data_IF_260854258225
#
_entry.id   IF_260854258225
#
_cell.length_a   1.000
_cell.length_b   1.000
_cell.length_c   1.000
_cell.angle_alpha   90.00
_cell.angle_beta   90.00
_cell.angle_gamma   90.00
#
_symmetry.space_group_name_H-M   'P 1'
#
loop_
_entity.id
_entity.type
_entity.pdbx_description
1 polymer ?
#
# COMPACT_ATOMS: atom_id res chain seq x y z
N UNK A 1 -17.54 6.96 -5.09
CA UNK A 1 -16.15 7.26 -4.20
C UNK A 1 -16.14 6.92 -3.03
N UNK A 2 -15.42 5.87 -2.42
CA UNK A 2 -15.60 5.40 -0.83
C UNK A 2 -15.28 6.51 -0.20
N UNK A 3 -16.26 7.33 0.92
CA UNK A 3 -15.60 7.99 2.20
C UNK A 3 -14.87 7.23 3.07
N UNK A 4 -13.36 7.86 3.28
CA UNK A 4 -12.36 7.13 4.49
C UNK A 4 -12.90 8.42 5.38
N UNK A 5 -12.57 7.96 6.66
CA UNK A 5 -12.16 9.02 7.90
C UNK A 5 -11.07 9.59 8.22
N UNK A 6 -10.09 9.06 7.00
CA UNK A 6 -9.16 10.32 7.07
C UNK A 6 -9.13 11.21 6.16
N UNK A 7 -10.28 11.84 5.56
CA UNK A 7 -10.88 12.69 4.45
C UNK A 7 -11.36 13.89 5.61
N UNK A 8 -11.40 13.63 7.14
CA UNK A 8 -11.52 14.20 8.01
C UNK A 8 -10.44 14.91 8.96
N UNK A 9 -9.06 14.47 8.71
CA UNK A 9 -7.89 14.90 9.20
C UNK A 9 -8.20 16.33 8.83
N UNK A 10 -8.10 16.84 7.75
CA UNK A 10 -7.75 18.35 7.39
C UNK A 10 -8.79 19.27 7.94
N UNK A 11 -10.37 18.77 8.41
CA UNK A 11 -11.04 19.53 8.96
C UNK A 11 -11.57 19.67 10.26
N UNK A 12 -10.49 18.29 11.22
CA UNK A 12 -10.55 18.25 12.40
C UNK A 12 -8.89 19.25 12.96
N UNK A 13 -7.49 19.12 11.74
CA UNK A 13 -6.70 20.00 12.50
C UNK A 13 -7.28 21.88 12.26
N UNK A 14 -7.84 21.86 10.86
CA UNK A 14 -8.66 23.22 10.79
C UNK A 14 -9.26 23.94 11.79
N UNK A 15 -10.34 22.97 12.10
CA UNK A 15 -11.06 23.33 13.16
C UNK A 15 -10.58 23.83 14.58
N UNK A 16 -9.10 24.07 14.54
CA UNK A 16 -8.49 23.89 16.12
C UNK A 16 -8.48 26.03 16.04
N UNK A 17 -7.79 26.36 14.74
CA UNK A 17 -7.42 27.60 15.06
C UNK A 17 -8.41 28.66 15.13
N UNK A 18 -9.86 28.24 14.68
CA UNK A 18 -11.06 28.69 14.54
C UNK A 18 -11.89 28.45 16.12
N UNK A 19 -11.57 27.62 16.71
CA UNK A 19 -11.84 27.10 17.95
C UNK A 19 -11.16 28.09 18.75
N UNK A 20 -10.14 28.28 18.68
CA UNK A 20 -8.53 29.02 19.62
C UNK A 20 -9.55 30.26 19.88
N UNK A 21 -9.60 31.12 17.78
CA UNK A 21 -9.49 32.42 17.88
C UNK A 21 -11.23 32.82 18.27
N UNK A 22 -12.35 32.00 18.53
CA UNK A 22 -13.39 32.32 18.48
C UNK A 22 -13.26 32.15 20.51
N UNK A 23 -13.08 31.02 21.09
CA UNK A 23 -12.32 31.09 22.54
C UNK A 23 -12.01 32.47 23.22
N UNK A 24 -10.65 32.85 22.23
CA UNK A 24 -10.23 34.08 22.91
C UNK A 24 -10.97 35.30 22.62
N UNK A 25 -12.43 35.50 21.62
CA UNK A 25 -13.07 36.64 21.74
C UNK A 25 -14.52 36.88 22.92
N UNK A 26 -14.49 35.48 23.46
CA UNK A 26 -15.77 35.24 24.50
C UNK A 26 -15.84 36.66 25.62
N UNK A 27 -16.32 36.87 26.54
CA UNK A 27 -15.57 38.19 27.32
C UNK A 27 -15.52 37.30 28.65
N UNK A 28 -15.37 35.76 28.83
CA UNK A 28 -15.10 35.01 30.10
C UNK A 28 -13.68 35.00 30.28
N UNK A 29 -13.72 34.74 32.20
CA UNK A 29 -12.07 35.18 32.53
C UNK A 29 -11.38 34.31 31.79
N UNK A 30 -10.17 34.62 32.28
CA UNK A 30 -8.79 34.05 31.31
C UNK A 30 -8.26 32.52 31.89
N UNK A 31 -8.85 32.58 33.53
CA UNK A 31 -8.71 30.74 33.75
C UNK A 31 -9.90 29.75 33.04
N UNK A 32 -10.23 29.91 33.04
CA UNK A 32 -11.64 29.38 32.69
C UNK A 32 -11.45 28.98 31.01
N UNK A 33 -10.84 30.13 30.11
CA UNK A 33 -10.49 29.80 28.70
C UNK A 33 -9.35 29.20 28.35
N UNK A 34 -8.00 29.04 29.97
CA UNK A 34 -7.47 28.38 29.41
C UNK A 34 -7.66 27.03 30.25
N UNK A 35 -8.56 26.40 31.03
CA UNK A 35 -9.21 25.31 31.18
C UNK A 35 -9.92 24.53 29.98
N UNK A 36 -10.59 25.45 29.00
CA UNK A 36 -11.21 24.81 27.89
C UNK A 36 -10.19 24.45 26.56
N UNK A 37 -9.37 25.50 26.84
CA UNK A 37 -8.00 24.70 25.43
C UNK A 37 -7.39 23.90 26.63
N UNK A 38 -6.68 23.70 27.68
CA UNK A 38 -6.44 22.81 28.10
C UNK A 38 -7.20 21.55 27.53
N UNK A 39 -8.22 21.15 28.64
CA UNK A 39 -9.19 20.50 28.10
C UNK A 39 -9.12 19.52 26.53
N UNK A 40 -9.47 20.61 25.43
CA UNK A 40 -9.34 20.29 24.20
C UNK A 40 -7.80 19.79 24.08
N UNK A 41 -7.20 20.38 24.21
CA UNK A 41 -5.44 19.40 23.90
C UNK A 41 -5.68 17.97 24.57
N UNK A 42 -5.74 17.94 26.00
CA UNK A 42 -5.71 16.89 26.27
C UNK A 42 -6.39 15.32 25.80
N UNK A 43 -8.27 16.26 25.66
CA UNK A 43 -8.81 15.21 24.58
C UNK A 43 -7.94 14.50 23.19
N UNK A 44 -7.33 15.64 22.53
CA UNK A 44 -6.45 15.61 21.51
C UNK A 44 -5.35 14.54 21.67
N UNK A 45 -4.84 14.56 23.00
CA UNK A 45 -3.86 13.26 23.14
C UNK A 45 -4.50 11.87 23.27
N UNK A 46 -5.38 12.06 24.20
CA UNK A 46 -6.27 10.78 24.57
C UNK A 46 -6.61 10.20 23.37
N UNK A 47 -6.89 11.03 22.09
CA UNK A 47 -7.42 9.97 20.83
C UNK A 47 -6.37 9.92 20.11
N UNK A 48 -5.01 10.20 20.17
CA UNK A 48 -4.03 9.93 19.14
C UNK A 48 -3.55 9.05 20.51
N UNK A 49 -3.32 8.89 21.21
CA UNK A 49 -3.00 7.89 22.22
C UNK A 49 -3.86 6.56 21.65
N UNK A 50 -5.00 6.77 21.72
CA UNK A 50 -6.10 5.77 21.45
C UNK A 50 -6.00 5.19 20.08
N UNK A 51 -6.08 5.68 19.52
CA UNK A 51 -5.76 5.66 17.90
C UNK A 51 -4.12 4.81 17.77
N UNK A 52 -3.39 5.26 18.68
CA UNK A 52 -1.58 5.14 18.51
C UNK A 52 -2.07 3.37 19.33
N UNK A 53 -2.44 3.23 20.34
CA UNK A 53 -2.77 1.98 21.51
C UNK A 53 -3.40 0.71 20.56
N UNK A 54 -4.22 0.82 19.50
CA UNK A 54 -5.14 0.31 18.59
C UNK A 54 -4.29 0.11 17.55
N UNK A 55 -3.59 0.86 16.61
CA UNK A 55 -2.33 0.34 15.46
C UNK A 55 -1.40 -0.16 15.74
N UNK A 56 -0.41 0.02 16.67
CA UNK A 56 1.10 -0.03 17.25
C UNK A 56 0.92 -1.97 17.25
N UNK A 57 0.07 -2.69 17.69
CA UNK A 57 0.36 -3.88 18.07
C UNK A 57 -0.04 -4.25 16.55
N UNK A 58 -0.48 -4.20 15.57
CA UNK A 58 -1.06 -4.43 14.22
C UNK A 58 -0.04 -4.65 13.71
N UNK A 59 0.69 -4.93 12.81
CA UNK A 59 1.86 -5.77 11.86
C UNK A 59 0.96 -5.66 10.44
N UNK A 60 0.79 -4.73 9.69
CA UNK A 60 0.17 -4.63 8.48
C UNK A 60 0.70 -4.80 7.32
N UNK A 61 2.01 -5.37 7.30
CA UNK A 61 2.88 -5.80 6.50
C UNK A 61 2.93 -7.67 6.85
N UNK A 62 2.68 -8.20 7.51
CA UNK A 62 2.56 -9.65 7.76
C UNK A 62 2.81 -10.14 6.81
N UNK A 63 2.04 -10.06 5.82
CA UNK A 63 1.36 -10.94 4.70
C UNK A 63 2.66 -10.73 3.35
N UNK A 64 3.08 -9.47 3.42
CA UNK A 64 4.24 -8.78 2.49
C UNK A 64 5.66 -9.81 2.73
N UNK A 65 5.23 -9.46 4.27
CA UNK A 65 6.86 -10.16 4.90
C UNK A 65 7.12 -11.64 4.49
N UNK A 66 6.21 -12.33 4.23
CA UNK A 66 6.02 -13.69 4.44
C UNK A 66 5.99 -13.89 3.13
N UNK A 67 5.40 -13.27 2.27
CA UNK A 67 5.70 -13.32 0.67
C UNK A 67 6.86 -12.94 0.00
N UNK A 68 7.44 -12.48 0.81
CA UNK A 68 9.12 -11.76 0.07
C UNK A 68 9.96 -12.47 0.94
N UNK A 69 9.55 -13.67 1.82
CA UNK A 69 10.52 -15.17 2.61
C UNK A 69 10.24 -16.21 1.21
N UNK A 70 9.01 -16.55 1.04
CA UNK A 70 8.64 -17.36 0.24
C UNK A 70 9.43 -17.10 -0.74
N UNK A 71 9.81 -15.94 -1.74
CA UNK A 71 9.64 -15.57 -3.05
C UNK A 71 11.73 -15.62 -3.16
N UNK A 72 11.69 -15.19 -2.02
CA UNK A 72 13.64 -15.09 -1.66
C UNK A 72 14.02 -16.88 -1.73
N UNK A 73 13.46 -17.40 -0.92
CA UNK A 73 13.69 -19.13 -0.59
C UNK A 73 13.31 -19.66 -1.97
N UNK A 74 12.59 -19.07 -3.15
CA UNK A 74 12.22 -19.76 -4.07
C UNK A 74 13.44 -19.17 -5.37
N UNK A 75 14.11 -18.41 -4.75
CA UNK A 75 15.07 -17.49 -6.01
C UNK A 75 14.82 -16.44 -6.86
N UNK A 76 13.56 -15.97 -6.91
CA UNK A 76 13.41 -14.99 -7.61
C UNK A 76 14.19 -13.70 -7.16
N UNK A 77 14.49 -12.90 -8.05
CA UNK A 77 14.90 -11.21 -8.25
C UNK A 77 13.98 -10.14 -8.53
N UNK A 78 13.44 -10.94 -9.79
CA UNK A 78 12.41 -9.96 -10.50
C UNK A 78 11.27 -10.10 -10.27
N UNK A 79 10.78 -9.03 -10.58
CA UNK A 79 8.89 -9.22 -10.54
C UNK A 79 7.99 -8.16 -10.26
N UNK A 80 6.51 -8.05 -10.81
CA UNK A 80 5.43 -7.29 -10.54
C UNK A 80 4.83 -7.01 -9.85
N UNK A 81 4.30 -6.44 -8.99
CA UNK A 81 3.13 -5.93 -8.21
C UNK A 81 2.31 -4.64 -8.78
N UNK A 82 1.06 -4.68 -7.93
CA UNK A 82 0.20 -2.70 -8.09
C UNK A 82 1.20 -2.02 -7.37
N UNK A 83 0.54 -0.72 -7.37
CA UNK A 83 1.30 0.45 -6.95
C UNK A 83 1.11 0.53 -5.40
N UNK A 84 0.48 0.01 -4.87
CA UNK A 84 0.67 -0.17 -3.28
C UNK A 84 1.46 -1.30 -2.51
N UNK A 85 1.85 -2.04 -3.77
CA UNK A 85 2.53 -2.98 -3.21
C UNK A 85 4.14 -3.38 -3.55
N UNK A 86 4.80 -2.51 -4.55
CA UNK A 86 5.57 -2.93 -5.44
C UNK A 86 6.75 -2.11 -4.62
N UNK A 87 6.24 -1.56 -3.88
CA UNK A 87 7.78 -0.61 -3.04
C UNK A 87 7.41 -0.71 -1.81
N UNK A 88 6.47 -1.42 -1.12
CA UNK A 88 6.62 -2.26 0.45
C UNK A 88 7.22 -3.60 0.06
N UNK A 89 7.58 -4.33 -1.17
CA UNK A 89 8.27 -5.53 -1.13
C UNK A 89 9.35 -5.24 -1.02
N UNK A 90 10.20 -4.06 -2.01
CA UNK A 90 11.57 -3.52 -2.30
C UNK A 90 11.86 -3.12 -1.26
N UNK A 91 11.07 -2.41 -0.17
CA UNK A 91 11.42 -1.87 1.26
C UNK A 91 11.72 -3.75 2.22
N UNK A 92 10.93 -4.25 2.07
CA UNK A 92 10.67 -5.62 3.26
C UNK A 92 12.09 -6.64 2.74
N UNK A 93 12.33 -6.54 0.95
CA UNK A 93 13.32 -7.52 0.55
C UNK A 93 14.36 -6.57 0.79
N UNK A 94 14.67 -5.31 1.47
CA UNK A 94 15.85 -4.78 1.61
C UNK A 94 16.83 -4.57 0.27
N UNK A 95 15.87 -4.33 -0.55
CA UNK A 95 16.43 -3.59 -1.91
C UNK A 95 16.65 -5.10 -3.00
N UNK A 96 16.65 -6.42 -2.25
CA UNK A 96 16.90 -7.52 -3.15
C UNK A 96 16.26 -7.72 -4.38
N UNK A 97 15.10 -7.25 -4.10
CA UNK A 97 13.76 -7.77 -5.43
C UNK A 97 13.47 -6.07 -6.43
N UNK A 98 14.28 -6.39 -7.77
CA UNK A 98 13.40 -5.71 -8.83
C UNK A 98 12.12 -5.78 -9.22
N UNK A 99 11.33 -4.72 -8.99
CA UNK A 99 10.04 -4.88 -8.73
C UNK A 99 9.47 -3.52 -9.82
N UNK A 100 8.78 -4.23 -11.04
CA UNK A 100 8.08 -3.15 -12.26
C UNK A 100 6.58 -3.09 -11.54
N UNK A 101 5.93 -2.04 -11.95
CA UNK A 101 4.78 -1.32 -11.26
C UNK A 101 3.87 -1.51 -12.13
N UNK A 102 2.56 -1.83 -11.84
CA UNK A 102 1.70 -1.77 -12.81
C UNK A 102 0.98 -0.58 -12.11
N UNK A 103 0.10 -0.28 -13.44
CA UNK A 103 -0.97 1.38 -13.73
C UNK A 103 -1.84 1.36 -12.12
N UNK A 104 -2.19 2.26 -11.22
CA UNK A 104 -3.20 1.77 -10.52
C UNK A 104 -4.41 1.99 -11.03
N UNK A 105 -5.45 1.18 -10.35
CA UNK A 105 -6.55 1.40 -10.90
C UNK A 105 -7.17 1.13 -12.32
N UNK A 106 -6.34 0.65 -13.52
CA UNK A 106 -6.68 -0.30 -14.43
C UNK A 106 -6.47 -1.55 -14.19
N UNK A 107 -7.33 -2.30 -15.08
CA UNK A 107 -6.89 -3.99 -15.53
C UNK A 107 -5.89 -4.24 -15.71
N UNK A 108 -5.08 -5.18 -15.13
CA UNK A 108 -3.76 -5.62 -15.71
C UNK A 108 -3.85 -6.49 -17.35
N UNK A 109 -4.21 -6.30 -17.98
CA UNK A 109 -4.42 -6.64 -19.88
C UNK A 109 -2.97 -6.83 -20.37
N UNK A 110 -1.94 -6.04 -20.15
CA UNK A 110 -0.67 -6.36 -20.53
C UNK A 110 0.57 -5.59 -19.79
N UNK A 111 0.89 -6.88 -19.34
CA UNK A 111 1.96 -6.95 -18.37
C UNK A 111 3.14 -5.48 -18.57
N UNK A 112 2.98 -5.37 -19.80
CA UNK A 112 4.21 -4.50 -19.55
C UNK A 112 3.54 -2.98 -19.90
N UNK A 113 2.27 -2.53 -19.59
CA UNK A 113 1.77 -1.39 -19.47
C UNK A 113 2.32 -0.82 -17.80
N UNK A 114 3.31 -0.77 -17.57
CA UNK A 114 3.82 -0.10 -16.45
C UNK A 114 3.23 1.31 -16.31
N UNK A 115 3.52 1.60 -15.17
CA UNK A 115 3.17 2.76 -13.70
C UNK A 115 4.67 3.89 -14.26
N UNK A 116 4.13 4.46 -14.78
CA UNK A 116 5.35 5.83 -15.00
C UNK A 116 6.41 6.68 -13.83
N UNK A 117 5.50 6.07 -12.43
CA UNK A 117 6.05 7.00 -11.52
C UNK A 117 6.77 5.72 -9.99
N UNK A 118 7.43 6.54 -9.82
CA UNK A 118 8.00 5.18 -8.09
C UNK A 118 8.47 4.00 -8.86
N UNK A 119 9.37 3.96 -10.13
CA UNK A 119 10.17 2.68 -10.56
C UNK A 119 11.27 3.21 -11.28
N UNK A 120 12.38 2.27 -11.36
CA UNK A 120 13.19 2.46 -12.35
C UNK A 120 13.42 3.02 -13.60
N UNK A 121 13.90 4.27 -14.05
CA UNK A 121 13.44 4.12 -15.80
C UNK A 121 13.74 3.35 -16.76
N UNK A 122 14.93 2.41 -16.32
CA UNK A 122 15.08 1.44 -16.58
C UNK A 122 14.38 0.40 -17.54
N UNK A 123 12.90 0.32 -16.66
CA UNK A 123 11.73 -0.62 -16.87
C UNK A 123 11.35 -0.98 -17.88
N UNK A 124 11.19 0.69 -18.87
CA UNK A 124 10.72 0.53 -19.45
C UNK A 124 11.48 0.26 -21.13
N UNK A 125 12.35 -0.06 -20.75
CA UNK A 125 13.60 -0.70 -22.06
C UNK A 125 13.52 -2.09 -22.05
N UNK A 126 13.76 -2.42 -20.90
CA UNK A 126 14.66 -4.02 -20.20
C UNK A 126 13.17 -4.55 -19.94
N UNK A 127 13.59 -5.63 -20.02
CA UNK A 127 12.45 -7.00 -19.70
C UNK A 127 12.92 -7.53 -18.70
N UNK A 128 12.42 -8.42 -17.48
CA UNK A 128 13.25 -8.98 -16.79
C UNK A 128 14.19 -10.44 -17.47
N UNK A 129 15.37 -10.03 -17.14
CA UNK A 129 16.20 -11.74 -17.11
C UNK A 129 16.27 -12.63 -16.03
N UNK A 130 15.21 -13.79 -16.34
CA UNK A 130 14.93 -15.09 -15.77
C UNK A 130 13.86 -15.50 -15.11
N UNK A 131 13.57 -16.03 -14.15
CA UNK A 131 12.47 -16.32 -13.19
C UNK A 131 11.49 -15.33 -13.07
N UNK A 132 10.43 -15.04 -13.31
CA UNK A 132 9.81 -13.99 -12.94
C UNK A 132 8.12 -14.37 -11.73
N UNK A 133 8.00 -13.25 -10.64
CA UNK A 133 6.84 -13.08 -9.89
C UNK A 133 5.90 -11.82 -10.12
N UNK A 134 5.20 -12.34 -9.81
CA UNK A 134 3.76 -11.65 -9.83
C UNK A 134 3.17 -11.93 -8.32
N UNK A 135 3.24 -10.39 -7.96
CA UNK A 135 2.62 -10.22 -6.30
C UNK A 135 0.87 -9.11 -6.94
N UNK A 136 -0.15 -9.66 -6.12
CA UNK A 136 -0.89 -9.46 -5.79
C UNK A 136 -1.70 -9.20 -4.75
N UNK A 137 -2.66 -8.28 -4.15
CA UNK A 137 -3.44 -8.22 -3.02
C UNK A 137 -4.45 -9.37 -3.48
N UNK A 138 -5.15 -10.30 -2.44
CA UNK A 138 -6.41 -10.65 -2.85
C UNK A 138 -7.66 -9.76 -3.51
N UNK A 139 -7.47 -8.51 -2.45
CA UNK A 139 -8.46 -7.35 -2.27
C UNK A 139 -8.29 -7.00 -3.66
N UNK A 140 -7.18 -5.97 -4.21
CA UNK A 140 -6.73 -5.53 -5.70
C UNK A 140 -7.33 -6.53 -6.45
N UNK A 141 -7.10 -7.89 -6.63
CA UNK A 141 -6.98 -9.13 -7.29
C UNK A 141 -8.52 -8.66 -7.67
N UNK A 142 -9.15 -8.58 -7.39
CA UNK A 142 -10.95 -8.13 -7.11
C UNK A 142 -11.12 -7.64 -8.67
N UNK A 143 -9.97 -6.11 -8.87
CA UNK A 143 -10.27 -4.78 -9.31
C UNK A 143 -8.87 -4.99 -9.84
N UNK A 144 -8.08 -5.36 -10.23
CA UNK A 144 -6.94 -5.13 -10.73
C UNK A 144 -6.48 -6.71 -11.25
N UNK A 145 -7.11 -8.41 -10.84
CA UNK A 145 -6.85 -9.24 -12.25
C UNK A 145 -7.35 -8.42 -13.40
N UNK A 146 -6.65 -9.23 -14.35
CA UNK A 146 -6.80 -9.63 -15.51
C UNK A 146 -8.49 -9.64 -15.58
N UNK A 147 -9.13 -9.50 -16.48
CA UNK A 147 -10.02 -10.00 -17.06
C UNK A 147 -10.26 -11.70 -17.54
N UNK A 148 -8.81 -12.22 -17.39
CA UNK A 148 -8.26 -13.35 -17.81
C UNK A 148 -8.06 -14.13 -16.24
N UNK A 149 -8.41 -14.86 -15.98
CA UNK A 149 -8.29 -16.09 -14.96
C UNK A 149 -6.17 -16.10 -15.09
N UNK A 150 -5.36 -15.65 -14.58
CA UNK A 150 -3.82 -16.28 -14.53
C UNK A 150 -3.81 -17.57 -13.97
N UNK A 151 -3.74 -18.67 -14.52
CA UNK A 151 -3.47 -20.22 -14.12
C UNK A 151 -2.15 -20.77 -14.71
N UNK A 152 -1.79 -20.47 -15.64
CA UNK A 152 0.08 -20.99 -15.95
C UNK A 152 0.74 -20.96 -14.77
N UNK A 153 1.17 -19.82 -13.92
CA UNK A 153 2.05 -19.67 -12.89
C UNK A 153 1.93 -20.96 -11.74
N UNK A 154 3.02 -20.80 -10.83
CA UNK A 154 2.95 -21.65 -9.75
C UNK A 154 2.74 -20.92 -9.21
N UNK A 155 1.89 -21.28 -7.83
CA UNK A 155 1.95 -20.73 -6.41
C UNK A 155 2.83 -20.85 -5.48
N UNK A 156 3.36 -19.95 -5.59
CA UNK A 156 4.62 -19.76 -3.99
C UNK A 156 4.53 -19.36 -3.33
N UNK A 157 3.40 -18.69 -2.95
CA UNK A 157 2.69 -18.15 -1.64
C UNK A 157 1.54 -17.71 -1.68
N UNK A 158 0.59 -17.58 -0.80
CA UNK A 158 -0.89 -17.57 -0.82
C UNK A 158 -1.30 -17.80 0.80
N UNK A 159 -1.74 -16.58 0.89
CA UNK A 159 -2.32 -16.17 2.32
C UNK A 159 -3.96 -15.14 2.25
N UNK A 160 -4.49 -14.83 3.53
CA UNK A 160 -5.92 -14.18 3.35
C UNK A 160 -5.75 -12.94 2.75
N UNK A 161 -4.61 -12.25 2.41
CA UNK A 161 -4.43 -11.04 1.91
C UNK A 161 -3.52 -10.90 0.94
N UNK A 162 -2.73 -11.89 0.35
CA UNK A 162 -2.22 -11.66 -0.88
C UNK A 162 -1.88 -13.00 -1.54
N UNK A 163 -1.38 -13.24 -2.91
CA UNK A 163 -0.84 -14.50 -3.76
C UNK A 163 -0.09 -13.73 -4.41
N UNK A 164 1.15 -14.81 -4.44
CA UNK A 164 2.59 -14.81 -5.44
C UNK A 164 2.24 -15.62 -5.93
N UNK A 165 2.59 -15.39 -7.89
CA UNK A 165 2.68 -16.14 -8.97
C UNK A 165 4.10 -16.53 -9.31
N UNK A 166 5.18 -17.33 -9.26
CA UNK A 166 5.87 -17.63 -9.88
C UNK A 166 5.95 -18.90 -11.58
N UNK A 167 7.03 -17.54 -12.58
CA UNK A 167 7.26 -17.70 -13.47
C UNK A 167 8.53 -18.43 -13.79
N UNK A 168 8.62 -19.50 -15.23
CA UNK A 168 10.05 -19.64 -15.25
C UNK A 168 11.02 -18.50 -15.86
N UNK A 169 10.05 -17.75 -16.90
CA UNK A 169 10.75 -16.61 -17.55
C UNK A 169 9.62 -15.56 -17.72
N UNK A 170 10.03 -14.53 -18.14
CA UNK A 170 8.93 -13.15 -18.47
C UNK A 170 8.12 -13.70 -20.10
N UNK A 171 8.93 -14.44 -21.29
CA UNK A 171 8.07 -14.81 -21.94
C UNK A 171 6.62 -15.89 -21.36
N UNK A 172 6.83 -16.97 -20.58
CA UNK A 172 6.20 -17.93 -19.98
C UNK A 172 5.13 -17.28 -18.87
N UNK A 173 5.20 -15.76 -18.29
CA UNK A 173 4.66 -14.99 -17.82
C UNK A 173 3.45 -14.15 -18.74
N UNK A 174 4.29 -13.67 -20.17
CA UNK A 174 3.11 -12.67 -20.79
C UNK A 174 2.56 -13.60 -21.44
N UNK A 175 2.83 -14.99 -21.78
CA UNK A 175 1.71 -16.00 -22.29
C UNK A 175 0.56 -15.89 -21.84
N UNK A 176 0.29 -16.05 -20.62
CA UNK A 176 -1.09 -16.12 -19.63
C UNK A 176 -1.65 -14.93 -19.58
N UNK A 177 -1.17 -13.73 -20.12
CA UNK A 177 -2.13 -12.66 -19.96
C UNK A 177 -2.10 -12.20 -21.85
N UNK A 178 -2.25 -13.53 -22.74
CA UNK A 178 -2.55 -13.37 -24.40
C UNK A 178 -3.70 -13.94 -24.36
N UNK A 179 -4.10 -14.97 -23.71
CA UNK A 179 -5.45 -15.45 -24.09
C UNK A 179 -6.58 -15.23 -23.38
#
# INVERSE_FOLDING_TARGET
>A
MVYYTRYNIPVVVLMMPVAVDYLYRLPRCRLWRGALLGGMAALLLWCGNDYYTELWPKNMTSSQEAAVAALRVAGYTEGYATFWNANVMVELSNGAFDIRVWKPGEDVTDPDNLYEWLQVADHFDMVPEGPVFLLFNKKEAEYTTPSQVLDQGTVEYEDDNCIAFGYPSYEAMRSDFSD
#
